data_IF_572081771890
#
_entry.id   IF_572081771890
#
_cell.length_a   1.000
_cell.length_b   1.000
_cell.length_c   1.000
_cell.angle_alpha   90.00
_cell.angle_beta   90.00
_cell.angle_gamma   90.00
#
_symmetry.space_group_name_H-M   'P 1'
#
loop_
_entity.id
_entity.type
_entity.pdbx_description
1 polymer ?
#
# COMPACT_ATOMS: atom_id res chain seq x y z
N UNK A 1 18.18 12.99 -22.82
CA UNK A 1 16.74 12.80 -23.32
C UNK A 1 15.41 13.13 -22.45
N UNK A 2 15.48 14.44 -21.95
CA UNK A 2 14.84 14.21 -20.48
C UNK A 2 13.38 14.64 -20.36
N UNK A 3 12.85 13.48 -20.71
CA UNK A 3 11.21 13.29 -20.66
C UNK A 3 10.88 13.20 -19.22
N UNK A 4 10.22 14.68 -18.85
CA UNK A 4 9.64 14.82 -17.85
C UNK A 4 7.98 14.18 -18.01
N UNK A 5 8.39 12.82 -18.04
CA UNK A 5 6.55 12.37 -17.94
C UNK A 5 5.29 13.06 -17.08
N UNK A 6 5.03 14.10 -17.69
CA UNK A 6 4.44 14.49 -16.64
C UNK A 6 2.67 13.67 -16.60
N UNK A 7 2.54 13.31 -15.61
CA UNK A 7 1.06 12.84 -15.28
C UNK A 7 0.01 13.74 -15.50
N UNK A 8 -1.15 12.98 -16.42
CA UNK A 8 -2.10 13.15 -16.84
C UNK A 8 -3.12 14.13 -15.49
N UNK A 9 -4.02 14.75 -15.58
CA UNK A 9 -4.61 15.29 -14.41
C UNK A 9 -5.82 14.55 -13.64
N UNK A 10 -6.10 13.10 -15.20
CA UNK A 10 -7.23 12.14 -14.70
C UNK A 10 -6.60 11.38 -13.24
N UNK A 11 -5.06 11.27 -14.34
CA UNK A 11 -3.89 10.22 -13.30
C UNK A 11 -3.97 10.60 -11.85
N UNK A 12 -3.90 11.93 -11.60
CA UNK A 12 -3.38 12.50 -10.37
C UNK A 12 -4.40 12.32 -8.94
N UNK A 13 -5.65 12.68 -9.90
CA UNK A 13 -7.19 12.11 -9.09
C UNK A 13 -7.12 11.28 -8.85
N UNK A 14 -7.18 9.43 -9.78
CA UNK A 14 -6.51 8.50 -9.12
C UNK A 14 -5.91 8.08 -8.15
N UNK A 15 -5.00 8.67 -8.58
CA UNK A 15 -3.72 8.28 -7.28
C UNK A 15 -4.19 9.32 -6.17
N UNK A 16 -4.63 10.25 -6.40
CA UNK A 16 -5.21 11.23 -4.96
C UNK A 16 -6.55 9.83 -4.22
N UNK A 17 -7.57 9.74 -5.26
CA UNK A 17 -8.62 8.94 -4.54
C UNK A 17 -7.86 7.43 -4.00
N UNK A 18 -7.32 7.18 -4.69
CA UNK A 18 -6.68 5.65 -3.52
C UNK A 18 -5.51 5.96 -2.66
N UNK A 19 -5.20 6.96 -2.12
CA UNK A 19 -4.55 7.46 -1.27
C UNK A 19 -5.44 7.49 -0.03
N UNK A 20 -6.79 8.83 -0.26
CA UNK A 20 -7.82 8.95 0.24
C UNK A 20 -8.39 7.55 0.97
N UNK A 21 -8.94 6.66 0.06
CA UNK A 21 -9.10 5.05 -0.09
C UNK A 21 -8.50 4.46 1.16
N UNK A 22 -6.96 5.16 1.70
CA UNK A 22 -6.05 4.20 2.28
C UNK A 22 -6.14 4.67 3.85
N UNK A 23 -6.44 5.98 3.95
CA UNK A 23 -6.77 6.64 5.34
C UNK A 23 -7.93 6.16 5.84
N UNK A 24 -9.00 5.35 5.05
CA UNK A 24 -10.08 4.91 5.90
C UNK A 24 -9.69 3.18 6.52
N UNK A 25 -8.47 2.93 6.28
CA UNK A 25 -8.02 1.65 6.86
C UNK A 25 -7.74 2.20 8.73
N UNK A 26 -6.37 3.35 8.48
CA UNK A 26 -6.14 4.12 9.89
C UNK A 26 -7.26 3.85 10.88
N UNK A 27 -8.50 4.62 10.41
CA UNK A 27 -9.44 4.42 11.67
C UNK A 27 -10.08 3.26 11.66
N UNK A 28 -10.27 2.26 10.99
CA UNK A 28 -10.20 1.29 11.28
C UNK A 28 -9.23 0.27 12.16
N UNK A 29 -8.65 0.77 12.10
CA UNK A 29 -7.26 0.21 12.87
C UNK A 29 -7.41 0.62 14.71
N UNK A 30 -7.76 1.80 14.38
CA UNK A 30 -7.76 2.49 15.53
C UNK A 30 -9.54 2.08 16.61
N UNK A 31 -9.95 1.32 15.77
CA UNK A 31 -11.92 1.20 16.30
C UNK A 31 -11.66 -0.95 16.49
N UNK A 32 -10.35 -1.09 16.04
CA UNK A 32 -10.06 -2.90 16.39
C UNK A 32 -9.69 -3.06 17.63
N UNK A 33 -10.60 -3.85 18.10
CA UNK A 33 -10.84 -4.44 19.75
C UNK A 33 -9.89 -5.55 19.55
N UNK A 34 -9.57 -6.83 18.70
CA UNK A 34 -8.77 -7.78 18.90
C UNK A 34 -7.33 -7.55 18.16
N UNK A 35 -6.30 -8.23 18.29
CA UNK A 35 -4.85 -8.16 17.72
C UNK A 35 -5.16 -8.47 17.08
N UNK A 36 -5.65 -9.91 16.42
CA UNK A 36 -5.51 -10.71 15.19
C UNK A 36 -6.41 -9.14 13.72
N UNK A 37 -7.39 -8.90 14.13
CA UNK A 37 -7.81 -8.11 13.43
C UNK A 37 -7.20 -6.41 12.75
N UNK A 38 -6.40 -6.03 14.01
CA UNK A 38 -5.99 -5.06 13.78
C UNK A 38 -4.38 -5.32 13.00
N UNK A 39 -3.88 -6.62 13.06
CA UNK A 39 -2.50 -7.36 12.13
C UNK A 39 -3.47 -7.09 10.59
N UNK A 40 -4.63 -7.83 10.78
CA UNK A 40 -5.47 -7.72 9.20
C UNK A 40 -5.84 -6.27 8.63
N UNK A 41 -6.02 -5.38 9.00
CA UNK A 41 -6.23 -4.20 8.58
C UNK A 41 -4.62 -3.10 8.10
N UNK A 42 -4.23 -3.62 9.49
CA UNK A 42 -2.66 -3.02 9.17
C UNK A 42 -1.84 -3.52 7.39
N UNK A 43 -2.32 -4.72 7.63
CA UNK A 43 -1.74 -5.58 6.22
C UNK A 43 -2.86 -4.92 5.18
N UNK A 44 -3.90 -4.80 4.90
CA UNK A 44 -4.68 -3.97 4.20
C UNK A 44 -3.96 -2.58 3.94
N UNK A 45 -3.54 -1.55 5.22
CA UNK A 45 -2.78 -0.70 4.77
C UNK A 45 -1.89 -0.43 4.09
N UNK A 46 -0.66 -1.30 4.54
CA UNK A 46 0.16 -1.44 3.66
C UNK A 46 0.13 -1.68 2.48
N UNK A 47 -0.86 -3.17 1.90
CA UNK A 47 -1.19 -3.40 0.77
C UNK A 47 -1.33 -2.56 -0.38
N UNK A 48 -2.58 -1.50 0.46
CA UNK A 48 -2.77 -0.24 -0.41
C UNK A 48 -1.58 0.68 -0.68
N UNK A 49 -1.03 1.05 -0.09
CA UNK A 49 -0.13 1.81 -0.18
C UNK A 49 1.32 1.37 -1.14
N UNK A 50 1.31 -0.04 -1.51
CA UNK A 50 2.29 -0.40 -1.91
C UNK A 50 1.61 -0.33 -3.56
N UNK A 51 0.55 -0.50 -3.94
CA UNK A 51 -0.51 -0.39 -4.97
C UNK A 51 -0.22 0.91 -5.47
N UNK A 52 -0.42 1.86 -4.57
CA UNK A 52 -0.50 3.37 -4.53
C UNK A 52 0.76 3.81 -5.59
N UNK A 53 2.25 3.08 -4.91
CA UNK A 53 3.33 2.77 -5.38
C UNK A 53 3.40 2.53 -6.81
N UNK A 54 2.96 1.21 -7.05
CA UNK A 54 2.99 0.89 -7.93
C UNK A 54 2.27 1.48 -9.30
N UNK A 55 1.01 1.97 -8.83
CA UNK A 55 0.26 2.82 -10.25
C UNK A 55 0.54 3.82 -10.38
N UNK A 56 1.26 4.39 -9.78
CA UNK A 56 2.09 6.05 -9.38
C UNK A 56 3.24 5.26 -11.14
N UNK A 57 4.00 4.35 -10.46
CA UNK A 57 5.04 3.92 -11.45
C UNK A 57 4.47 3.64 -13.19
N UNK A 58 3.54 2.88 -13.47
CA UNK A 58 2.83 2.87 -14.38
C UNK A 58 2.53 4.10 -15.13
N UNK A 59 1.94 4.98 -14.27
CA UNK A 59 1.60 6.27 -15.28
C UNK A 59 2.55 6.90 -15.14
N UNK A 60 3.88 6.92 -14.64
CA UNK A 60 4.75 7.91 -15.11
C UNK A 60 5.96 6.90 -16.15
N UNK A 61 5.27 5.72 -16.41
CA UNK A 61 6.28 4.74 -17.18
C UNK A 61 7.87 4.48 -16.60
N UNK A 62 7.84 5.08 -15.17
CA UNK A 62 9.15 5.09 -14.33
C UNK A 62 8.82 3.53 -13.76
N UNK A 63 10.03 2.50 -14.69
CA UNK A 63 9.75 0.67 -13.96
C UNK A 63 10.90 1.31 -12.66
N UNK A 64 11.84 2.42 -12.19
CA UNK A 64 12.61 1.93 -10.93
C UNK A 64 11.53 2.16 -9.92
N UNK A 65 10.78 3.15 -10.07
CA UNK A 65 9.71 3.05 -9.03
C UNK A 65 8.89 1.86 -8.84
N UNK A 66 8.35 1.24 -10.15
CA UNK A 66 7.60 -0.21 -9.80
C UNK A 66 7.86 -1.04 -9.14
N UNK A 67 9.66 -1.26 -9.45
CA UNK A 67 10.00 -2.41 -8.63
C UNK A 67 9.85 -2.00 -7.58
N UNK A 68 10.54 -0.72 -6.85
CA UNK A 68 10.63 -0.79 -5.24
C UNK A 68 9.25 -0.84 -4.82
N UNK A 69 8.38 -0.26 -5.63
CA UNK A 69 6.98 -0.40 -4.68
C UNK A 69 5.95 -2.27 -4.95
N UNK A 70 6.46 -2.95 -5.80
CA UNK A 70 7.04 -4.76 -5.34
C UNK A 70 7.43 -5.17 -4.64
N UNK A 71 8.50 -4.44 -4.29
CA UNK A 71 9.67 -5.06 -3.02
C UNK A 71 8.76 -4.83 -1.86
N UNK A 72 8.66 -3.21 -1.60
CA UNK A 72 7.22 -2.95 -0.88
C UNK A 72 6.02 -4.09 -0.08
N UNK A 73 5.43 -4.46 -1.22
CA UNK A 73 4.46 -5.30 -1.18
C UNK A 73 4.46 -6.52 -0.63
N UNK A 74 5.24 -7.44 -1.18
CA UNK A 74 5.78 -8.57 -1.21
C UNK A 74 6.91 -8.46 0.51
N UNK A 75 7.42 -7.75 0.90
CA UNK A 75 8.01 -7.38 2.20
C UNK A 75 7.02 -7.26 2.79
N UNK A 76 6.21 -6.54 3.06
CA UNK A 76 4.83 -6.17 3.56
C UNK A 76 4.22 -7.37 4.12
N UNK A 77 3.67 -8.21 2.74
CA UNK A 77 2.70 -8.68 3.38
C UNK A 77 3.42 -9.90 4.48
N UNK A 78 4.90 -10.47 3.81
CA UNK A 78 5.57 -11.86 4.89
C UNK A 78 5.81 -11.37 5.79
N UNK A 79 6.46 -10.10 5.85
CA UNK A 79 6.19 -9.63 7.73
C UNK A 79 4.53 -9.84 8.34
N UNK A 80 3.64 -9.35 7.44
CA UNK A 80 2.24 -9.22 8.21
C UNK A 80 2.17 -11.15 8.61
N UNK A 81 2.29 -11.99 7.69
CA UNK A 81 2.30 -12.90 7.63
C UNK A 81 2.91 -13.73 9.11
N UNK A 82 3.97 -13.59 9.27
CA UNK A 82 5.00 -13.60 10.04
C UNK A 82 5.05 -13.36 11.57
N UNK A 83 4.21 -12.28 11.48
CA UNK A 83 3.26 -11.12 12.71
C UNK A 83 2.03 -12.14 13.15
N UNK A 84 0.79 -12.68 11.63
CA UNK A 84 -0.11 -12.92 12.08
C UNK A 84 0.26 -14.70 12.66
N UNK A 85 1.66 -15.31 12.41
CA UNK A 85 1.84 -16.91 12.75
C UNK A 85 2.20 -16.90 14.13
N UNK A 86 3.06 -16.00 14.80
CA UNK A 86 3.55 -15.69 16.26
C UNK A 86 2.62 -15.40 17.28
N UNK A 87 1.30 -14.72 16.80
CA UNK A 87 0.59 -14.46 17.56
C UNK A 87 -0.64 -15.76 17.87
N UNK A 88 -1.11 -16.46 16.65
CA UNK A 88 -1.32 -17.92 16.66
C UNK A 88 -1.03 -18.85 17.50
N UNK A 89 0.77 -18.86 18.19
CA UNK A 89 1.55 -19.65 18.78
C UNK A 89 1.39 -19.52 20.17
N UNK A 90 0.64 -18.02 20.77
CA UNK A 90 0.65 -17.78 21.79
C UNK A 90 -0.67 -17.98 22.42
#
# INVERSE_FOLDING_TARGET
MNSTISLLPIQYIILMLMLIASFISIIAVARSSSLSERIAIASSLGNKLAFVTIAFALFRNDWMIGSVGAVILISGDAGMIILALTELQE
#
